data_IF_595972754676
#
_entry.id   IF_595972754676
#
_cell.length_a   1.000
_cell.length_b   1.000
_cell.length_c   1.000
_cell.angle_alpha   90.00
_cell.angle_beta   90.00
_cell.angle_gamma   90.00
#
_symmetry.space_group_name_H-M   'P 1'
#
loop_
_entity.id
_entity.type
_entity.pdbx_description
1 polymer ?
#
# COMPACT_ATOMS: atom_id res chain seq x y z
N UNK A 1 -0.20 -14.67 0.72
CA UNK A 1 -0.08 -14.45 2.01
C UNK A 1 0.87 -13.98 2.66
N UNK A 2 0.69 -12.74 3.20
CA UNK A 2 1.95 -12.63 3.79
C UNK A 2 1.95 -11.70 5.35
N UNK A 3 3.15 -11.77 6.22
CA UNK A 3 3.23 -11.32 7.40
C UNK A 3 3.03 -9.84 7.84
N UNK A 4 2.02 -9.05 8.45
CA UNK A 4 2.58 -7.52 8.74
C UNK A 4 3.72 -7.36 9.87
N UNK A 5 3.77 -6.03 10.09
CA UNK A 5 4.38 -5.82 11.49
C UNK A 5 4.28 -6.41 12.48
N UNK A 6 3.27 -6.64 13.10
CA UNK A 6 2.83 -7.65 14.07
C UNK A 6 2.82 -9.27 13.84
N UNK A 7 3.21 -9.44 12.59
CA UNK A 7 3.63 -10.98 12.70
C UNK A 7 2.44 -11.66 12.20
N UNK A 8 1.04 -10.66 12.06
CA UNK A 8 -0.19 -10.97 11.35
C UNK A 8 -0.31 -11.68 10.14
N UNK A 9 -0.73 -12.91 9.70
CA UNK A 9 -1.05 -13.11 8.02
C UNK A 9 -2.06 -12.24 7.56
N UNK A 10 -1.59 -11.77 6.53
CA UNK A 10 -2.77 -11.22 5.84
C UNK A 10 -2.89 -11.73 4.29
N UNK A 11 -4.59 -11.78 4.22
CA UNK A 11 -4.63 -12.75 2.65
C UNK A 11 -6.00 -11.54 1.94
N UNK A 12 -5.84 -11.65 0.68
CA UNK A 12 -7.03 -10.85 0.30
C UNK A 12 -7.61 -11.97 -0.25
N UNK A 13 -8.13 -13.25 0.17
CA UNK A 13 -8.80 -14.17 -0.46
C UNK A 13 -10.33 -13.88 0.56
N UNK A 14 -10.29 -13.41 2.17
CA UNK A 14 -11.23 -13.29 2.74
C UNK A 14 -11.42 -11.80 2.57
N UNK A 15 -10.87 -10.56 1.99
CA UNK A 15 -11.34 -9.84 1.81
C UNK A 15 -12.82 -9.01 1.12
N UNK A 16 -13.99 -8.46 1.30
CA UNK A 16 -15.16 -8.27 1.16
C UNK A 16 -14.86 -7.14 0.67
N UNK A 17 -13.99 -6.32 0.77
CA UNK A 17 -14.15 -4.70 0.51
C UNK A 17 -13.05 -4.63 -0.57
N UNK A 18 -13.11 -3.15 -1.37
CA UNK A 18 -12.02 -2.79 -2.15
C UNK A 18 -10.31 -2.79 -1.07
N UNK A 19 -9.56 -3.15 -1.77
CA UNK A 19 -8.22 -2.90 -1.32
C UNK A 19 -7.32 -1.86 -2.15
N UNK A 20 -7.14 -0.83 -1.61
CA UNK A 20 -5.65 -0.10 -1.92
C UNK A 20 -3.91 -0.91 -1.17
N UNK A 21 -3.68 -1.42 -2.23
CA UNK A 21 -1.94 -2.12 -2.25
C UNK A 21 -1.24 -0.77 -2.53
N UNK A 22 -0.53 -0.54 -1.71
CA UNK A 22 0.75 0.54 -2.30
C UNK A 22 1.91 0.07 -1.81
N UNK A 23 2.98 -0.20 -2.93
CA UNK A 23 4.11 -0.63 -3.02
C UNK A 23 4.93 0.62 -2.82
N UNK A 24 6.22 0.83 -1.43
CA UNK A 24 6.93 1.59 -1.00
C UNK A 24 8.20 0.89 -1.31
N UNK A 25 9.58 2.22 -1.76
CA UNK A 25 10.63 1.80 -1.35
C UNK A 25 11.16 1.18 -0.49
N UNK A 26 11.52 2.32 0.70
CA UNK A 26 12.11 1.63 1.72
C UNK A 26 11.44 2.41 2.80
N UNK A 27 11.27 1.89 4.05
CA UNK A 27 11.14 2.09 5.19
C UNK A 27 12.42 3.72 5.85
N UNK A 28 11.47 4.53 6.78
CA UNK A 28 12.19 5.97 7.34
C UNK A 28 12.46 6.85 5.87
N UNK A 29 12.78 6.81 4.83
CA UNK A 29 12.97 7.62 3.65
C UNK A 29 11.88 8.85 3.67
N UNK A 30 12.62 10.09 3.20
CA UNK A 30 11.20 11.33 3.50
C UNK A 30 10.34 10.79 2.58
N UNK A 31 10.43 10.47 0.95
CA UNK A 31 9.52 10.29 0.02
C UNK A 31 8.46 9.14 0.60
N UNK A 32 8.83 8.01 1.48
CA UNK A 32 7.64 7.15 1.77
C UNK A 32 7.36 7.43 2.86
N UNK A 33 7.85 8.37 3.98
CA UNK A 33 7.26 8.87 4.94
C UNK A 33 6.22 9.54 4.45
N UNK A 34 6.49 10.59 3.70
CA UNK A 34 5.21 11.26 3.39
C UNK A 34 4.13 10.53 2.80
N UNK A 35 4.15 9.36 1.39
CA UNK A 35 2.97 8.76 1.56
C UNK A 35 2.59 7.63 2.52
N UNK A 36 3.08 7.10 3.46
CA UNK A 36 2.65 6.21 4.59
C UNK A 36 1.55 7.71 5.26
N UNK A 37 2.30 8.76 5.46
CA UNK A 37 1.51 9.60 6.55
C UNK A 37 0.32 10.53 6.13
N UNK A 38 0.35 10.47 4.86
CA UNK A 38 -0.56 10.80 3.58
C UNK A 38 -1.80 9.51 3.57
N UNK A 39 -1.69 8.47 3.58
CA UNK A 39 -2.99 7.29 4.18
C UNK A 39 -3.24 7.47 5.54
N UNK A 40 -2.12 7.70 6.41
CA UNK A 40 -2.73 7.71 7.79
C UNK A 40 -3.82 8.30 7.92
N UNK A 41 -3.26 9.88 7.39
CA UNK A 41 -3.89 11.03 7.24
C UNK A 41 -5.70 11.00 6.97
N UNK A 42 -5.84 10.11 5.62
CA UNK A 42 -7.23 10.21 4.97
C UNK A 42 -7.90 8.51 5.26
N UNK A 43 -6.80 7.85 6.15
CA UNK A 43 -7.98 6.60 6.33
C UNK A 43 -8.91 6.43 6.74
N UNK A 44 -9.60 7.91 7.67
CA UNK A 44 -10.71 7.56 8.20
C UNK A 44 -11.51 7.76 6.80
N UNK A 45 -11.20 8.50 6.00
CA UNK A 45 -11.63 8.93 4.14
C UNK A 45 -12.16 7.15 3.89
N UNK A 46 -10.82 6.43 3.59
CA UNK A 46 -11.11 4.98 2.98
C UNK A 46 -11.72 4.13 3.96
N UNK A 47 -12.04 4.87 4.55
CA UNK A 47 -12.84 3.28 5.93
C UNK A 47 -14.54 3.52 5.12
N UNK A 48 -14.70 4.98 4.93
CA UNK A 48 -16.06 5.62 4.59
C UNK A 48 -16.16 5.34 3.17
N UNK A 49 -15.51 5.24 2.45
CA UNK A 49 -15.45 4.66 1.29
C UNK A 49 -15.32 2.93 1.11
N UNK A 50 -15.00 2.16 2.66
CA UNK A 50 -15.45 0.75 2.68
C UNK A 50 -13.68 0.09 2.18
N UNK A 51 -13.27 0.96 2.02
CA UNK A 51 -11.71 0.11 1.59
C UNK A 51 -10.67 -0.19 2.85
N UNK A 52 -10.02 -1.05 2.08
CA UNK A 52 -8.63 -1.87 3.22
C UNK A 52 -7.35 -0.87 2.81
N UNK A 53 -6.53 -0.80 3.43
CA UNK A 53 -5.61 -0.05 2.75
C UNK A 53 -3.90 -1.28 3.30
N UNK A 54 -3.18 -1.28 2.57
CA UNK A 54 -2.07 -2.03 3.29
C UNK A 54 -0.80 -1.60 2.05
N UNK A 55 0.02 -0.68 3.00
CA UNK A 55 1.35 -0.85 2.60
C UNK A 55 2.22 -2.40 2.23
N UNK A 56 3.15 -2.02 1.11
CA UNK A 56 4.34 -3.08 0.89
C UNK A 56 5.50 -3.06 0.87
N UNK A 57 6.71 -3.27 1.30
CA UNK A 57 7.85 -3.41 1.37
C UNK A 57 8.59 -4.13 1.25
N UNK A 58 10.22 -4.44 1.20
CA UNK A 58 10.78 -5.60 1.70
C UNK A 58 11.41 -5.37 2.79
N UNK A 59 11.25 -4.66 3.69
CA UNK A 59 11.57 -4.54 5.05
C UNK A 59 11.21 -5.40 6.04
N UNK A 60 11.51 -5.92 7.02
CA UNK A 60 11.29 -7.15 7.69
C UNK A 60 10.10 -6.21 9.04
N UNK A 61 10.24 -7.32 9.48
CA UNK A 61 9.22 -7.16 10.83
C UNK A 61 9.46 -5.89 11.57
N UNK A 62 10.73 -6.27 11.76
CA UNK A 62 11.52 -4.79 13.27
C UNK A 62 11.52 -3.69 12.57
N UNK A 63 11.80 -3.17 11.20
CA UNK A 63 11.27 -1.93 10.12
C UNK A 63 10.26 -1.79 10.33
N UNK A 64 9.54 -2.45 9.90
CA UNK A 64 8.33 -2.04 9.47
C UNK A 64 7.53 -1.53 10.99
N UNK A 65 7.66 -2.55 12.16
CA UNK A 65 6.72 -2.07 13.49
C UNK A 65 7.53 -0.75 13.84
N UNK A 66 8.78 -0.66 13.83
CA UNK A 66 9.17 0.74 14.27
C UNK A 66 8.64 2.07 13.37
N UNK A 67 8.60 1.55 12.01
CA UNK A 67 8.23 2.92 10.86
C UNK A 67 6.38 2.86 11.15
N UNK A 68 5.86 1.84 11.74
CA UNK A 68 4.35 1.97 12.03
C UNK A 68 4.04 2.85 13.10
N UNK A 69 4.83 2.48 14.34
CA UNK A 69 4.84 3.21 15.41
C UNK A 69 5.43 4.42 15.70
N UNK A 70 6.38 5.01 14.51
CA UNK A 70 7.00 6.34 14.51
C UNK A 70 5.85 6.81 13.70
N UNK A 71 5.01 6.62 12.98
CA UNK A 71 4.51 7.08 11.97
C UNK A 71 2.61 6.87 12.70
N UNK A 72 2.68 6.32 13.38
CA UNK A 72 1.20 6.25 13.91
C UNK A 72 -0.15 5.68 12.85
N UNK A 73 0.52 4.37 12.03
CA UNK A 73 0.03 3.60 11.50
C UNK A 73 -0.96 3.23 12.00
N UNK A 74 -2.33 3.20 11.27
CA UNK A 74 -3.76 2.51 12.00
C UNK A 74 -3.82 0.90 10.61
N UNK A 75 -2.88 1.19 9.83
CA UNK A 75 -2.89 0.14 8.61
C UNK A 75 -1.42 -0.93 8.77
N UNK A 76 -1.93 -2.09 8.25
CA UNK A 76 -1.14 -3.00 7.94
C UNK A 76 -0.07 -2.51 7.00
N UNK A 77 1.44 -3.03 7.21
CA UNK A 77 2.44 -3.01 6.69
C UNK A 77 3.15 -4.03 6.16
N UNK A 78 2.84 -4.75 4.87
CA UNK A 78 3.26 -6.24 4.18
C UNK A 78 4.45 -6.15 4.32
N UNK A 79 5.41 -7.26 4.90
CA UNK A 79 7.12 -7.18 4.92
C UNK A 79 7.35 -8.71 3.66
N UNK A 80 7.11 -8.28 2.51
CA UNK A 80 7.57 -8.54 1.54
C UNK A 80 9.45 -8.41 1.48
N UNK A 81 9.65 -9.16 2.27
CA UNK A 81 11.23 -9.81 2.69
C UNK A 81 12.46 -9.87 1.63
N UNK A 82 11.42 -10.90 0.30
CA UNK A 82 12.04 -11.71 -0.55
C UNK A 82 11.67 -10.88 -1.80
N UNK A 83 10.72 -9.86 -1.55
CA UNK A 83 10.01 -9.32 -2.86
C UNK A 83 9.06 -10.33 -4.04
N UNK A 84 8.53 -11.18 -3.25
CA UNK A 84 7.88 -12.21 -3.76
C UNK A 84 6.73 -11.32 -4.52
N UNK A 85 5.94 -10.46 -3.54
CA UNK A 85 4.81 -9.65 -4.25
C UNK A 85 5.47 -8.82 -5.23
N UNK A 86 6.11 -7.99 -5.21
CA UNK A 86 7.06 -7.21 -6.11
C UNK A 86 6.67 -8.03 -7.55
N UNK A 87 7.44 -8.82 -7.56
CA UNK A 87 7.81 -10.40 -8.85
C UNK A 87 6.08 -10.63 -9.04
N UNK A 88 5.36 -10.86 -8.57
CA UNK A 88 3.83 -11.10 -8.44
C UNK A 88 2.90 -10.02 -9.14
N UNK A 89 3.15 -8.37 -8.85
CA UNK A 89 2.80 -7.47 -9.21
C UNK A 89 3.15 -7.04 -10.29
N UNK A 90 4.80 -7.52 -10.67
CA UNK A 90 5.40 -6.65 -11.86
C UNK A 90 5.81 -5.46 -11.07
N UNK A 91 6.08 -4.94 -10.17
CA UNK A 91 6.38 -4.01 -9.64
C UNK A 91 7.66 -3.37 -10.38
N UNK A 92 7.89 -2.11 -11.05
CA UNK A 92 9.04 -2.51 -11.75
C UNK A 92 10.20 -1.49 -11.02
N UNK A 93 11.38 -1.79 -10.98
CA UNK A 93 12.60 -1.13 -10.30
C UNK A 93 12.92 0.63 -10.98
N UNK A 94 12.88 1.54 -10.76
CA UNK A 94 13.79 2.73 -11.13
C UNK A 94 15.00 2.59 -11.71
N UNK A 95 14.93 2.93 -13.12
CA UNK A 95 16.72 2.69 -13.65
C UNK A 95 17.62 1.38 -13.43
N UNK A 96 16.66 0.21 -12.82
CA UNK A 96 17.50 -0.71 -12.69
C UNK A 96 18.17 -0.81 -11.18
N UNK A 97 17.73 -0.08 -10.29
CA UNK A 97 18.43 0.36 -8.72
C UNK A 97 17.43 0.40 -8.05
N UNK A 98 16.50 0.95 -7.98
CA UNK A 98 15.72 1.33 -7.16
C UNK A 98 14.28 1.13 -7.11
N UNK A 99 13.87 0.20 -6.17
CA UNK A 99 12.37 -0.13 -6.22
C UNK A 99 11.38 0.76 -6.48
N UNK A 100 9.80 0.88 -7.66
CA UNK A 100 9.51 1.51 -7.73
C UNK A 100 8.61 1.52 -6.71
N UNK A 101 7.47 2.92 -6.72
CA UNK A 101 6.33 3.18 -5.92
C UNK A 101 4.98 3.08 -7.05
N UNK A 102 4.41 2.12 -6.67
CA UNK A 102 3.00 1.54 -7.15
C UNK A 102 2.28 1.68 -6.43
N UNK A 103 0.30 1.80 -7.23
CA UNK A 103 -0.55 1.90 -5.77
C UNK A 103 -1.25 1.13 -6.62
N UNK A 104 -1.98 0.05 -6.28
CA UNK A 104 -3.03 -0.54 -7.47
C UNK A 104 -4.59 -0.46 -6.28
N UNK A 105 -5.14 -0.34 -7.16
CA UNK A 105 -7.00 -0.76 -6.60
C UNK A 105 -7.11 -2.04 -6.97
N UNK A 106 -7.85 -2.32 -6.03
CA UNK A 106 -8.33 -3.69 -6.23
C UNK A 106 -9.88 -4.17 -5.66
N UNK A 107 -11.02 -4.14 -6.40
CA UNK A 107 -12.59 -4.06 -5.82
C UNK A 107 -12.43 -5.71 -5.13
N UNK A 108 -14.02 -5.55 -4.61
CA UNK A 108 -14.22 -6.34 -3.88
C UNK A 108 -14.00 -7.98 -4.27
N UNK A 109 -14.21 -8.02 -5.41
CA UNK A 109 -14.33 -9.37 -6.62
C UNK A 109 -12.89 -9.66 -7.12
N UNK A 110 -11.60 -9.13 -6.42
CA UNK A 110 -10.14 -9.29 -6.53
C UNK A 110 -9.86 -8.52 -7.92
N UNK A 111 -10.78 -7.99 -8.93
CA UNK A 111 -9.83 -7.74 -10.12
C UNK A 111 -9.25 -5.86 -9.38
N UNK A 112 -8.21 -6.19 -10.25
CA UNK A 112 -7.26 -4.75 -10.40
C UNK A 112 -7.98 -3.79 -11.07
N UNK A 113 -8.69 -2.92 -10.76
CA UNK A 113 -9.48 -1.45 -11.13
C UNK A 113 -8.93 -0.37 -11.79
N UNK A 114 -7.29 -0.42 -11.19
CA UNK A 114 -6.23 0.90 -11.18
C UNK A 114 -4.71 0.94 -10.76
N UNK A 115 -4.04 1.56 -11.28
CA UNK A 115 -2.47 0.81 -11.44
C UNK A 115 -1.81 2.24 -11.20
N UNK A 116 -1.46 3.29 -10.45
CA UNK A 116 -0.60 4.10 -10.88
C UNK A 116 0.72 4.41 -9.98
N UNK A 117 1.46 4.59 -10.44
CA UNK A 117 2.42 4.97 -11.01
C UNK A 117 3.50 6.17 -10.82
N UNK A 118 4.22 6.12 -9.60
CA UNK A 118 5.01 7.79 -9.44
C UNK A 118 6.03 8.03 -8.22
N UNK A 119 7.04 7.63 -8.95
CA UNK A 119 8.25 7.66 -8.12
C UNK A 119 8.18 8.64 -6.74
N UNK A 120 8.26 10.19 -7.47
CA UNK A 120 8.33 10.97 -6.39
C UNK A 120 7.70 11.91 -6.35
N UNK A 121 6.29 11.44 -6.34
CA UNK A 121 4.95 11.97 -6.45
C UNK A 121 4.27 11.51 -4.75
N UNK A 122 4.55 11.33 -4.08
CA UNK A 122 3.99 10.25 -2.51
C UNK A 122 2.21 10.56 -2.62
N UNK A 123 1.99 12.10 -2.07
CA UNK A 123 0.63 12.20 -2.00
C UNK A 123 -0.48 12.35 -3.46
N UNK A 124 0.10 12.01 -4.78
CA UNK A 124 -0.86 11.45 -5.83
C UNK A 124 -0.94 10.26 -5.82
N UNK A 125 -0.46 9.49 -5.31
CA UNK A 125 -1.10 8.24 -4.86
C UNK A 125 -2.13 8.28 -3.88
N UNK A 126 -2.56 8.87 -2.85
CA UNK A 126 -3.63 8.90 -1.89
C UNK A 126 -4.50 9.65 -2.87
N UNK A 127 -4.60 10.59 -3.83
CA UNK A 127 -5.17 11.29 -4.27
C UNK A 127 -6.14 10.29 -5.39
N UNK A 128 -5.51 9.32 -6.15
CA UNK A 128 -5.88 8.80 -7.24
C UNK A 128 -6.26 7.92 -6.61
N UNK A 129 -5.89 6.92 -5.55
CA UNK A 129 -6.80 6.13 -4.89
C UNK A 129 -8.41 6.43 -4.15
N UNK A 130 -8.32 7.45 -3.84
CA UNK A 130 -9.84 8.66 -3.35
C UNK A 130 -10.65 8.23 -4.65
N UNK A 131 -10.22 9.04 -5.92
CA UNK A 131 -10.60 9.08 -6.93
C UNK A 131 -11.34 7.51 -7.89
N UNK A 132 -10.53 7.11 -7.48
CA UNK A 132 -10.94 5.24 -8.39
C UNK A 132 -11.89 4.82 -7.01
N UNK A 133 -11.66 5.18 -5.87
CA UNK A 133 -12.25 3.99 -4.84
C UNK A 133 -13.97 4.74 -5.16
N UNK A 134 -14.08 6.71 -5.64
CA UNK A 134 -15.57 6.61 -5.17
C UNK A 134 -16.25 6.76 -6.70
N UNK A 135 -15.26 6.32 -8.19
CA UNK A 135 -15.74 5.82 -8.91
C UNK A 135 -16.47 4.20 -8.57
N UNK A 136 -15.78 3.88 -7.98
CA UNK A 136 -16.25 1.93 -7.95
C UNK A 136 -17.39 2.27 -7.12
N UNK A 137 -17.71 3.41 -5.99
CA UNK A 137 -19.13 3.14 -5.56
C UNK A 137 -20.00 3.25 -6.08
N UNK A 138 -20.21 4.49 -7.11
CA UNK A 138 -20.86 4.72 -8.57
C UNK A 138 -21.39 3.43 -9.21
N UNK A 139 -20.96 2.57 -9.33
CA UNK A 139 -21.18 1.34 -10.03
C UNK A 139 -22.40 0.57 -9.52
#
# INVERSE_FOLDING_TARGET
MMLDQNGVQRTNKKLKNPLVLFFYPKDDTPGCTIEVCGFRDKYDLFKVLGAEVWGVSNGNSASHLSFANKNKLQYPLLCDTNDSLRKIFKVPKVLGLLDGRVTYVIDRKGFVRHIYRDLLNGPAHIKEAIRVLKELQNE
#
